data_IF_017917525190
#
_entry.id   IF_017917525190
#
_cell.length_a   1.000
_cell.length_b   1.000
_cell.length_c   1.000
_cell.angle_alpha   90.00
_cell.angle_beta   90.00
_cell.angle_gamma   90.00
#
_symmetry.space_group_name_H-M   'P 1'
#
loop_
_entity.id
_entity.type
_entity.pdbx_description
1 polymer ?
#
# COMPACT_ATOMS: atom_id res chain seq x y z
N UNK A 1 -10.74 9.03 -13.33
CA UNK A 1 -11.37 7.76 -13.07
C UNK A 1 -12.18 8.02 -11.48
N UNK A 2 -13.28 7.62 -11.26
CA UNK A 2 -14.22 7.44 -10.00
C UNK A 2 -13.48 6.01 -9.24
N UNK A 3 -12.41 6.14 -8.67
CA UNK A 3 -11.93 5.84 -7.58
C UNK A 3 -13.13 4.99 -6.61
N UNK A 4 -13.43 3.61 -6.82
CA UNK A 4 -14.34 2.80 -6.43
C UNK A 4 -13.70 2.24 -4.75
N UNK A 5 -14.67 2.56 -3.83
CA UNK A 5 -14.15 2.00 -1.96
C UNK A 5 -14.69 0.67 -2.15
N UNK A 6 -13.94 0.00 -1.89
CA UNK A 6 -13.45 -1.39 -1.35
C UNK A 6 -14.13 -1.17 -0.04
N UNK A 7 -15.40 -1.61 0.90
CA UNK A 7 -15.06 -1.93 1.83
C UNK A 7 -14.37 -3.44 2.28
N UNK A 8 -13.98 -3.91 3.33
CA UNK A 8 -13.33 -5.09 3.64
C UNK A 8 -13.27 -5.17 5.57
N UNK A 9 -13.45 -6.34 5.95
CA UNK A 9 -12.88 -6.56 6.87
C UNK A 9 -11.18 -7.60 7.11
N UNK A 10 -11.03 -7.13 8.40
CA UNK A 10 -9.22 -7.69 8.69
C UNK A 10 -10.04 -8.90 9.39
N UNK A 11 -9.59 -9.65 8.88
CA UNK A 11 -9.56 -11.69 8.96
C UNK A 11 -9.43 -11.65 10.82
N UNK A 12 -9.56 -12.54 11.57
CA UNK A 12 -9.39 -13.10 12.69
C UNK A 12 -8.01 -13.53 12.66
N UNK A 13 -7.43 -13.65 11.88
CA UNK A 13 -6.28 -14.33 11.48
C UNK A 13 -5.00 -12.64 11.23
N UNK A 14 -5.87 -11.97 11.78
CA UNK A 14 -5.15 -10.52 11.11
C UNK A 14 -4.95 -10.14 9.36
N UNK A 15 -5.30 -11.23 8.84
CA UNK A 15 -5.06 -10.50 7.44
C UNK A 15 -5.89 -9.78 6.91
N UNK A 16 -5.59 -9.25 5.51
CA UNK A 16 -6.68 -8.23 5.14
C UNK A 16 -6.52 -8.83 3.71
N UNK A 17 -7.40 -8.59 2.80
CA UNK A 17 -7.70 -9.16 1.35
C UNK A 17 -8.01 -8.28 0.69
N UNK A 18 -7.09 -7.70 -0.36
CA UNK A 18 -7.23 -6.57 -1.24
C UNK A 18 -8.11 -7.36 -2.32
N UNK A 19 -8.98 -6.77 -3.46
CA UNK A 19 -9.52 -7.17 -4.71
C UNK A 19 -8.20 -6.47 -5.56
N UNK A 20 -7.85 -7.82 -6.42
CA UNK A 20 -6.85 -7.24 -7.25
C UNK A 20 -6.63 -5.80 -7.85
N UNK A 21 -7.88 -5.19 -8.31
CA UNK A 21 -7.93 -3.55 -9.16
C UNK A 21 -7.09 -2.32 -8.16
N UNK A 22 -7.59 -3.15 -6.55
CA UNK A 22 -7.03 -2.07 -6.14
C UNK A 22 -5.63 -1.42 -6.17
N UNK A 23 -4.42 -2.60 -5.35
CA UNK A 23 -3.31 -2.29 -6.26
C UNK A 23 -2.97 -2.75 -7.31
N UNK A 24 -3.73 -2.74 -8.46
CA UNK A 24 -3.44 -2.42 -9.71
C UNK A 24 -3.68 -1.00 -10.06
N UNK A 25 -4.65 -0.45 -9.93
CA UNK A 25 -4.81 1.75 -9.49
C UNK A 25 -3.38 1.87 -9.42
N UNK A 26 -2.80 1.57 -8.31
CA UNK A 26 -2.12 2.35 -7.61
C UNK A 26 -0.60 2.01 -8.43
N UNK A 27 -0.40 0.86 -9.34
CA UNK A 27 0.37 0.54 -10.23
C UNK A 27 1.10 -0.59 -9.16
N UNK A 28 0.42 -0.94 -8.66
CA UNK A 28 0.94 -2.49 -7.80
C UNK A 28 1.07 -4.10 -8.03
N UNK A 29 1.29 -4.26 -9.02
CA UNK A 29 1.54 -5.51 -9.97
C UNK A 29 1.72 -7.04 -9.05
N UNK A 30 1.00 -8.17 -9.38
CA UNK A 30 1.46 -9.49 -8.46
C UNK A 30 2.33 -9.52 -8.68
N UNK A 31 3.44 -10.37 -7.49
CA UNK A 31 4.71 -10.39 -7.57
C UNK A 31 5.94 -9.20 -7.55
N UNK A 32 4.97 -7.71 -7.08
CA UNK A 32 5.67 -6.89 -6.99
C UNK A 32 6.45 -6.87 -5.05
N UNK A 33 7.25 -6.43 -5.17
CA UNK A 33 8.39 -5.93 -4.06
C UNK A 33 7.81 -4.20 -3.20
N UNK A 34 6.94 -4.93 -2.11
CA UNK A 34 6.31 -3.61 -1.91
C UNK A 34 6.56 -3.20 -0.27
N UNK A 35 6.64 -2.50 0.29
CA UNK A 35 6.61 -2.10 1.60
C UNK A 35 5.22 -1.40 1.96
N UNK A 36 4.87 -1.36 3.08
CA UNK A 36 3.90 -1.50 4.25
C UNK A 36 4.02 -0.51 5.24
N UNK A 37 3.52 0.92 5.26
CA UNK A 37 3.70 1.41 6.65
C UNK A 37 2.34 2.26 6.74
N UNK A 38 2.15 3.08 7.79
CA UNK A 38 1.34 3.80 9.03
C UNK A 38 2.01 5.09 8.57
N UNK A 39 1.23 6.14 8.15
CA UNK A 39 1.13 7.31 7.96
C UNK A 39 0.79 7.79 9.70
N UNK A 40 0.22 7.28 10.33
CA UNK A 40 -0.06 8.03 11.69
C UNK A 40 -1.27 8.33 11.99
N UNK A 41 -2.17 8.71 10.89
CA UNK A 41 -3.34 9.03 10.88
C UNK A 41 -4.61 8.24 10.54
N UNK A 42 -3.96 7.03 10.61
CA UNK A 42 -5.53 5.81 10.18
C UNK A 42 -5.43 5.62 9.53
N UNK A 43 -4.42 5.91 8.23
CA UNK A 43 -3.90 5.36 7.27
C UNK A 43 -2.98 4.57 6.99
N UNK A 44 -2.91 3.35 6.36
CA UNK A 44 -2.30 2.53 5.84
C UNK A 44 -1.76 2.59 4.03
N UNK A 45 -0.14 2.77 3.95
CA UNK A 45 0.47 3.43 2.55
C UNK A 45 0.73 1.93 1.89
N UNK A 46 0.38 1.65 0.80
CA UNK A 46 1.34 0.33 0.21
C UNK A 46 1.96 1.22 -0.77
N UNK A 47 3.72 0.75 -1.16
CA UNK A 47 4.27 1.70 -1.85
C UNK A 47 5.18 0.33 -2.87
N UNK A 48 5.61 0.66 -3.97
CA UNK A 48 6.83 -0.13 -4.08
C UNK A 48 7.74 -0.24 -3.57
N UNK A 49 8.63 -1.08 -3.58
CA UNK A 49 10.29 -1.13 -2.90
C UNK A 49 10.99 -0.33 -3.18
N UNK A 50 11.11 -0.36 -4.35
CA UNK A 50 12.04 0.85 -5.11
C UNK A 50 11.68 2.37 -4.84
N UNK A 51 10.73 2.65 -4.99
CA UNK A 51 10.23 4.25 -4.47
C UNK A 51 10.15 4.41 -3.48
N UNK A 52 10.06 3.62 -2.42
CA UNK A 52 9.48 3.86 -1.19
C UNK A 52 11.53 4.06 -0.77
N UNK A 53 12.50 3.62 -0.85
CA UNK A 53 14.14 3.04 -0.25
C UNK A 53 14.59 4.49 -1.83
N UNK A 54 14.02 4.95 -2.21
CA UNK A 54 14.89 6.31 -3.02
C UNK A 54 14.76 7.01 -2.07
N UNK A 55 13.07 7.53 -2.12
CA UNK A 55 12.63 8.17 -0.92
C UNK A 55 13.36 8.28 0.06
N UNK A 56 13.67 6.96 0.56
CA UNK A 56 14.05 7.28 2.01
C UNK A 56 15.41 7.62 2.43
N UNK A 57 16.15 6.97 1.09
CA UNK A 57 17.79 7.46 0.90
C UNK A 57 17.79 8.88 0.54
N UNK A 58 16.90 9.30 -0.05
CA UNK A 58 17.09 11.09 -0.39
C UNK A 58 16.45 12.12 0.77
N UNK A 59 15.76 11.20 1.75
CA UNK A 59 14.99 12.67 2.90
C UNK A 59 15.29 12.14 3.96
N UNK A 60 15.80 10.58 4.38
CA UNK A 60 16.03 10.40 5.87
C UNK A 60 14.03 9.29 6.12
N UNK A 61 13.23 10.16 5.64
CA UNK A 61 11.69 9.62 5.72
C UNK A 61 10.82 8.93 5.11
N UNK A 62 9.88 8.67 5.21
CA UNK A 62 8.86 7.91 4.17
C UNK A 62 7.54 8.49 4.50
N UNK A 63 7.29 9.35 3.57
CA UNK A 63 5.88 10.63 3.86
C UNK A 63 4.82 10.09 2.87
#
# INVERSE_FOLDING_TARGET
MLREPTELEIGEDGRLELPMGVPVEAGLNPRARIVAYSAGDGRIVLRRADDAMTELVATGSLT
#
